data_IF_920142165677
#
_entry.id   IF_920142165677
#
_cell.length_a   1.000
_cell.length_b   1.000
_cell.length_c   1.000
_cell.angle_alpha   90.00
_cell.angle_beta   90.00
_cell.angle_gamma   90.00
#
_symmetry.space_group_name_H-M   'P 1'
#
loop_
_entity.id
_entity.type
_entity.pdbx_description
1 polymer ?
#
# COMPACT_ATOMS: atom_id res chain seq x y z
N UNK A 1 67.21 26.76 -18.77
CA UNK A 1 66.21 26.31 -18.98
C UNK A 1 65.49 25.49 -17.94
N UNK A 2 64.66 25.86 -17.29
CA UNK A 2 63.56 25.75 -17.36
C UNK A 2 62.58 24.24 -17.79
N UNK A 3 62.11 23.81 -16.32
CA UNK A 3 60.94 22.69 -16.58
C UNK A 3 61.22 22.14 -15.63
N UNK A 4 60.47 22.52 -14.43
CA UNK A 4 58.90 22.38 -14.02
C UNK A 4 58.47 21.25 -14.23
N UNK A 5 58.01 20.51 -13.16
CA UNK A 5 57.24 19.61 -13.17
C UNK A 5 56.71 19.74 -11.97
N UNK A 6 55.41 20.30 -11.84
CA UNK A 6 54.81 20.47 -10.68
C UNK A 6 53.88 19.20 -9.84
N UNK A 7 54.91 18.53 -8.46
CA UNK A 7 54.25 17.41 -7.94
C UNK A 7 52.56 17.47 -6.91
N UNK A 8 51.84 16.79 -8.12
CA UNK A 8 50.32 16.79 -7.66
C UNK A 8 50.04 17.11 -6.53
N UNK A 9 49.27 18.15 -6.34
CA UNK A 9 48.05 18.54 -5.41
C UNK A 9 47.24 17.78 -5.29
N UNK A 10 47.01 17.21 -4.26
CA UNK A 10 46.35 16.56 -3.23
C UNK A 10 45.25 17.41 -2.81
N UNK A 11 44.35 17.21 -4.34
CA UNK A 11 42.80 17.90 -4.16
C UNK A 11 42.09 16.81 -3.95
N UNK A 12 41.87 16.07 -2.80
CA UNK A 12 40.98 15.08 -2.48
C UNK A 12 39.45 15.92 -2.47
N UNK A 13 39.37 15.74 -3.76
CA UNK A 13 37.81 16.30 -4.21
C UNK A 13 37.48 14.95 -3.54
N UNK A 14 36.65 15.07 -2.23
CA UNK A 14 35.83 13.53 -2.00
C UNK A 14 34.69 14.11 -2.76
N UNK A 15 35.12 13.11 -4.05
CA UNK A 15 33.49 12.77 -4.72
C UNK A 15 32.55 12.03 -4.06
N UNK A 16 31.67 12.90 -3.58
CA UNK A 16 30.37 12.19 -2.89
C UNK A 16 30.13 11.28 -3.71
N UNK A 17 29.58 9.95 -4.51
CA UNK A 17 28.94 9.17 -5.18
C UNK A 17 27.85 9.71 -5.16
N UNK A 18 27.32 10.56 -5.82
CA UNK A 18 25.89 10.55 -5.94
C UNK A 18 25.15 9.02 -6.28
N UNK A 19 24.10 8.65 -5.02
CA UNK A 19 24.00 7.16 -5.45
C UNK A 19 22.20 7.65 -4.65
N UNK A 20 21.52 6.70 -5.72
CA UNK A 20 20.04 6.57 -5.60
C UNK A 20 19.43 5.68 -4.98
N UNK A 21 18.78 5.80 -3.89
CA UNK A 21 18.53 4.63 -3.19
C UNK A 21 17.00 4.68 -2.73
N UNK A 22 16.52 3.44 -2.76
CA UNK A 22 14.94 3.51 -1.58
C UNK A 22 15.32 3.28 -0.95
N UNK A 23 14.02 3.93 -0.14
CA UNK A 23 13.45 3.87 1.39
C UNK A 23 12.74 2.51 1.94
N UNK A 24 12.49 2.48 3.30
CA UNK A 24 11.59 1.58 3.30
C UNK A 24 10.33 1.20 2.86
N UNK A 25 9.53 0.28 2.97
CA UNK A 25 8.30 0.65 2.47
C UNK A 25 7.31 0.62 3.50
N UNK A 26 6.70 0.84 3.75
CA UNK A 26 5.23 1.50 5.26
C UNK A 26 4.17 0.69 4.37
N UNK A 27 3.38 0.15 5.43
CA UNK A 27 1.98 -0.16 4.81
C UNK A 27 1.13 -0.08 6.02
N UNK A 28 -0.16 0.16 5.40
CA UNK A 28 -1.34 0.78 6.51
C UNK A 28 -2.23 -0.15 6.07
N UNK A 29 -2.78 -0.99 7.16
CA UNK A 29 -4.24 -1.69 7.30
C UNK A 29 -4.96 -0.90 7.55
N UNK A 30 -6.44 -0.41 6.70
CA UNK A 30 -7.43 0.69 7.18
C UNK A 30 -8.45 -0.16 7.63
N UNK A 31 -9.32 -0.28 8.65
CA UNK A 31 -10.53 -0.59 8.76
C UNK A 31 -11.31 -0.79 7.37
N UNK A 32 -12.13 -1.98 7.62
CA UNK A 32 -13.27 -1.47 6.52
C UNK A 32 -14.46 -1.26 7.08
N UNK A 33 -15.22 -0.33 6.35
CA UNK A 33 -16.58 0.24 6.33
C UNK A 33 -17.20 -0.05 5.20
N UNK A 34 -19.13 0.46 5.88
CA UNK A 34 -19.75 0.26 4.64
C UNK A 34 -19.69 2.15 3.73
N UNK A 35 -19.70 2.00 2.80
CA UNK A 35 -19.41 3.41 2.03
C UNK A 35 -21.26 3.82 1.50
N UNK A 36 -20.89 4.71 0.52
CA UNK A 36 -21.62 5.65 0.07
C UNK A 36 -22.12 5.22 -1.06
N UNK A 37 -21.30 4.46 -2.09
CA UNK A 37 -21.22 4.34 -3.53
C UNK A 37 -22.48 4.26 -4.30
N UNK A 38 -23.53 4.95 -5.19
CA UNK A 38 -24.64 4.67 -5.32
C UNK A 38 -24.52 3.16 -6.66
N UNK A 39 -23.51 3.25 -7.37
CA UNK A 39 -23.52 2.27 -8.29
C UNK A 39 -23.17 0.90 -8.36
N UNK A 40 -23.41 0.20 -6.88
CA UNK A 40 -23.45 -0.83 -6.36
C UNK A 40 -24.31 -1.52 -6.97
N UNK A 41 -24.25 -2.98 -7.76
CA UNK A 41 -25.25 -3.52 -8.27
C UNK A 41 -25.97 -4.57 -7.24
N UNK A 42 -25.13 -4.81 -6.45
CA UNK A 42 -26.14 -5.88 -5.12
C UNK A 42 -24.96 -6.00 -4.65
N UNK A 43 -26.01 -5.64 -3.11
CA UNK A 43 -25.15 -6.05 -1.48
C UNK A 43 -24.53 -4.43 -1.28
N UNK A 44 -24.13 -4.01 0.29
CA UNK A 44 -23.83 -2.99 0.58
C UNK A 44 -22.50 -2.24 -0.46
N UNK A 45 -22.31 -1.71 -0.79
CA UNK A 45 -20.93 -0.63 -0.87
C UNK A 45 -20.12 -0.45 0.47
N UNK A 46 -18.58 -0.87 0.39
CA UNK A 46 -17.55 -1.14 1.13
C UNK A 46 -16.53 -0.20 0.89
N UNK A 47 -16.06 0.50 1.95
CA UNK A 47 -14.98 1.26 2.06
C UNK A 47 -14.02 1.74 2.70
N UNK A 48 -13.19 2.47 2.95
CA UNK A 48 -11.75 2.28 3.88
C UNK A 48 -12.13 3.36 4.98
N UNK A 49 -11.91 2.77 6.39
CA UNK A 49 -11.93 4.01 7.33
C UNK A 49 -10.74 4.60 7.70
N UNK A 50 -10.54 5.64 8.29
CA UNK A 50 -9.73 6.42 8.70
C UNK A 50 -8.61 6.04 10.03
N UNK A 51 -8.87 5.25 10.23
CA UNK A 51 -8.23 4.19 11.47
C UNK A 51 -7.75 3.50 10.79
N UNK A 52 -6.43 3.51 11.08
CA UNK A 52 -5.35 2.46 10.56
C UNK A 52 -4.19 1.92 11.67
N UNK A 53 -3.91 0.74 11.59
CA UNK A 53 -2.87 0.12 12.19
C UNK A 53 -1.74 0.48 10.84
N UNK A 54 -0.76 0.90 11.44
CA UNK A 54 0.74 1.01 10.79
C UNK A 54 1.94 0.03 11.14
N UNK A 55 2.48 -0.94 9.99
CA UNK A 55 3.31 -1.61 10.14
C UNK A 55 4.62 -1.36 9.93
N UNK A 56 5.98 -2.29 10.58
CA UNK A 56 7.19 -1.66 10.66
C UNK A 56 7.17 -1.67 9.00
N UNK A 57 8.56 -0.83 9.06
CA UNK A 57 9.12 -0.34 7.73
C UNK A 57 9.92 -1.99 7.51
N UNK A 58 9.92 -2.15 5.73
CA UNK A 58 10.39 -3.30 5.64
C UNK A 58 11.22 -2.59 4.45
N UNK A 59 12.46 -3.28 4.28
CA UNK A 59 13.38 -3.17 3.06
C UNK A 59 12.15 -3.82 1.89
N UNK A 60 12.71 -2.68 0.23
CA UNK A 60 12.29 -3.51 -0.82
C UNK A 60 12.83 -4.60 -1.23
N UNK A 61 13.83 -5.16 -0.87
CA UNK A 61 14.65 -6.45 -1.27
C UNK A 61 14.19 -7.43 -0.54
N UNK A 62 13.26 -6.96 1.00
CA UNK A 62 12.75 -7.89 1.56
C UNK A 62 11.13 -8.23 1.08
N UNK A 63 10.82 -7.34 1.02
CA UNK A 63 9.54 -7.27 0.25
C UNK A 63 9.08 -8.10 -1.01
N UNK A 64 9.98 -7.63 -1.93
CA UNK A 64 9.92 -8.28 -3.37
C UNK A 64 10.10 -9.52 -3.24
N UNK A 65 10.99 -10.15 -2.65
CA UNK A 65 11.31 -11.53 -2.23
C UNK A 65 9.82 -12.23 -1.88
N UNK A 66 9.20 -11.28 -0.92
CA UNK A 66 8.13 -12.27 -0.06
C UNK A 66 7.21 -12.16 -0.86
N UNK A 67 6.89 -10.85 -1.63
CA UNK A 67 5.45 -10.45 -2.03
C UNK A 67 4.09 -11.94 -2.88
N UNK A 68 4.97 -12.49 -3.29
CA UNK A 68 4.61 -13.40 -4.05
C UNK A 68 4.03 -13.24 -5.66
N UNK A 69 3.29 -14.01 -6.78
CA UNK A 69 2.94 -13.43 -7.79
C UNK A 69 1.47 -12.27 -7.52
N UNK A 70 1.51 -11.61 -8.86
CA UNK A 70 0.70 -10.75 -8.97
C UNK A 70 -0.54 -11.45 -9.05
N UNK A 71 -1.83 -10.62 -8.00
CA UNK A 71 -2.94 -10.97 -7.41
C UNK A 71 -3.59 -10.70 -9.03
N UNK A 72 -4.62 -11.75 -9.41
CA UNK A 72 -5.81 -11.23 -10.18
C UNK A 72 -6.59 -10.35 -10.29
N UNK A 73 -7.41 -9.63 -11.50
CA UNK A 73 -8.54 -8.76 -10.30
C UNK A 73 -9.83 -9.34 -9.76
N UNK A 74 -10.20 -10.48 -10.19
CA UNK A 74 -10.76 -11.60 -9.34
C UNK A 74 -10.19 -11.42 -8.05
N UNK A 75 -9.27 -11.67 -7.78
CA UNK A 75 -8.81 -11.76 -6.19
C UNK A 75 -8.79 -10.26 -5.60
N UNK A 76 -8.24 -9.33 -6.25
CA UNK A 76 -8.79 -7.99 -5.76
C UNK A 76 -10.82 -7.52 -5.34
N UNK A 77 -11.44 -8.26 -5.81
CA UNK A 77 -12.83 -7.95 -5.72
C UNK A 77 -13.32 -8.53 -4.47
N UNK A 78 -13.96 -7.60 -3.46
CA UNK A 78 -15.02 -8.62 -2.13
C UNK A 78 -16.24 -9.29 -2.90
N UNK A 79 -16.36 -10.32 -2.57
CA UNK A 79 -17.70 -10.98 -3.18
C UNK A 79 -19.04 -10.37 -2.48
N UNK A 80 -20.00 -10.34 -3.25
CA UNK A 80 -21.28 -10.25 -2.66
C UNK A 80 -21.65 -10.35 -1.00
N UNK A 81 -21.51 -12.05 -1.02
CA UNK A 81 -21.95 -12.54 0.40
C UNK A 81 -21.08 -12.07 1.19
N UNK A 82 -19.68 -11.79 1.26
CA UNK A 82 -19.08 -11.20 2.55
C UNK A 82 -19.25 -9.36 2.63
N UNK A 83 -19.69 -8.91 1.22
CA UNK A 83 -20.10 -7.73 1.85
C UNK A 83 -21.45 -7.49 2.81
N UNK A 84 -22.33 -8.49 2.36
CA UNK A 84 -23.78 -8.84 3.46
C UNK A 84 -23.54 -8.87 4.14
N UNK A 85 -22.71 -9.94 4.76
CA UNK A 85 -21.42 -10.30 6.50
C UNK A 85 -21.43 -8.81 7.09
N UNK A 86 -20.69 -8.09 6.21
CA UNK A 86 -20.34 -6.59 6.80
C UNK A 86 -21.51 -6.22 6.96
N UNK A 87 -22.72 -5.90 6.57
CA UNK A 87 -23.84 -5.16 6.88
C UNK A 87 -24.38 -6.20 7.92
N UNK A 88 -24.46 -6.96 7.94
CA UNK A 88 -25.33 -7.74 9.22
C UNK A 88 -24.89 -7.52 10.47
N UNK A 89 -23.31 -7.29 10.33
CA UNK A 89 -22.37 -7.85 11.81
C UNK A 89 -22.23 -6.20 12.19
N UNK A 90 -22.19 -5.29 11.21
CA UNK A 90 -21.91 -3.95 11.77
C UNK A 90 -23.03 -2.79 11.47
N UNK A 91 -23.86 -3.13 10.79
CA UNK A 91 -25.03 -2.31 10.75
C UNK A 91 -26.01 -3.03 11.39
N UNK A 92 -27.14 -2.79 12.74
CA UNK A 92 -28.19 -3.17 13.15
C UNK A 92 -29.51 -3.07 11.91
N UNK A 93 -29.09 -4.36 11.17
CA UNK A 93 -29.71 -4.21 9.74
C UNK A 93 -30.33 -6.22 9.59
N UNK A 94 -31.45 -6.26 9.42
CA UNK A 94 -31.43 -7.57 9.27
C UNK A 94 -31.35 -7.91 8.18
N UNK A 95 -31.75 -9.20 7.75
CA UNK A 95 -31.38 -10.09 6.34
C UNK A 95 -33.03 -9.75 5.41
N UNK A 96 -33.99 -9.49 6.48
CA UNK A 96 -35.16 -9.24 5.45
C UNK A 96 -34.45 -7.81 4.73
N UNK A 97 -34.48 -6.77 5.65
CA UNK A 97 -34.69 -5.42 4.95
C UNK A 97 -32.91 -5.47 3.95
N UNK A 98 -31.97 -6.58 3.76
CA UNK A 98 -31.33 -6.18 2.78
C UNK A 98 -31.54 -6.97 1.73
N UNK A 99 -32.80 -7.84 1.73
CA UNK A 99 -33.28 -8.94 0.62
C UNK A 99 -34.72 -7.52 -0.09
N UNK A 100 -35.17 -6.63 0.05
CA UNK A 100 -35.53 -5.55 0.30
C UNK A 100 -34.80 -4.10 -0.32
N UNK A 101 -33.82 -4.38 -0.32
CA UNK A 101 -33.07 -3.03 -0.83
C UNK A 101 -32.60 -3.69 -2.54
#
# INVERSE_FOLDING_TARGET
>A
ALSAECEKDNCCTQEGKQSVSFGAIEVRTHERMLGDHPCVSDGAPVTLGWKYNQHDGISVDKYERARGPARQLAQLRIPREVRIQLLLEHANVSLRDVKEA
#
